data_IF_550210845470
#
_entry.id   IF_550210845470
#
_cell.length_a   1.000
_cell.length_b   1.000
_cell.length_c   1.000
_cell.angle_alpha   90.00
_cell.angle_beta   90.00
_cell.angle_gamma   90.00
#
_symmetry.space_group_name_H-M   'P 1'
#
loop_
_entity.id
_entity.type
_entity.pdbx_description
1 polymer ?
#
# COMPACT_ATOMS: atom_id res chain seq x y z
N UNK A 1 56.07 4.18 -13.71
CA UNK A 1 55.41 5.63 -13.30
C UNK A 1 54.02 5.12 -13.96
N UNK A 2 53.37 4.07 -12.95
CA UNK A 2 52.12 3.60 -12.89
C UNK A 2 51.53 3.88 -11.86
N UNK A 3 52.20 3.02 -10.86
CA UNK A 3 51.51 2.72 -9.36
C UNK A 3 50.85 3.82 -8.63
N UNK A 4 51.63 5.18 -8.62
CA UNK A 4 50.61 6.63 -8.40
C UNK A 4 49.30 6.51 -8.58
N UNK A 5 49.15 6.34 -9.87
CA UNK A 5 47.83 6.90 -10.67
C UNK A 5 46.92 5.96 -10.23
N UNK A 6 47.37 4.48 -10.07
CA UNK A 6 46.49 3.34 -9.70
C UNK A 6 45.91 3.59 -7.89
N UNK A 7 46.80 4.07 -7.28
CA UNK A 7 46.34 4.68 -5.80
C UNK A 7 45.15 5.26 -5.96
N UNK A 8 45.55 6.33 -6.76
CA UNK A 8 44.32 7.70 -6.50
C UNK A 8 43.39 7.47 -7.18
N UNK A 9 42.96 6.81 -8.24
CA UNK A 9 41.87 6.00 -8.92
C UNK A 9 40.80 5.09 -7.68
N UNK A 10 41.84 4.18 -6.75
CA UNK A 10 40.95 3.13 -6.03
C UNK A 10 40.74 4.35 -4.87
N UNK A 11 41.19 5.31 -4.28
CA UNK A 11 40.72 6.07 -3.40
C UNK A 11 39.51 6.88 -3.72
N UNK A 12 39.48 7.29 -4.96
CA UNK A 12 38.03 7.46 -5.44
C UNK A 12 36.99 6.76 -5.55
N UNK A 13 37.02 5.80 -6.35
CA UNK A 13 35.86 4.72 -6.29
C UNK A 13 36.11 4.18 -4.79
N UNK A 14 36.49 4.03 -3.40
CA UNK A 14 36.04 3.92 -2.62
C UNK A 14 35.21 5.11 -1.70
N UNK A 15 35.80 6.25 -2.28
CA UNK A 15 34.71 7.40 -1.85
C UNK A 15 33.49 7.63 -2.74
N UNK A 16 33.20 7.27 -3.78
CA UNK A 16 32.44 7.39 -4.95
C UNK A 16 31.43 6.23 -4.14
N UNK A 17 31.57 4.82 -3.57
CA UNK A 17 30.95 3.59 -3.48
C UNK A 17 30.02 4.01 -2.17
N UNK A 18 30.93 4.78 -0.98
CA UNK A 18 30.40 5.23 0.64
C UNK A 18 29.41 6.66 0.08
N UNK A 19 29.69 7.12 -0.66
CA UNK A 19 28.87 8.29 -0.89
C UNK A 19 27.37 7.47 -1.62
N UNK A 20 27.68 6.23 -2.64
CA UNK A 20 26.31 5.69 -2.85
C UNK A 20 26.12 4.97 -2.10
N UNK A 21 26.65 4.52 -1.14
CA UNK A 21 26.00 3.49 -0.07
C UNK A 21 25.00 4.15 0.64
N UNK A 22 25.61 5.84 1.36
CA UNK A 22 25.03 6.76 2.15
C UNK A 22 23.84 6.99 1.56
N UNK A 23 23.84 7.33 0.39
CA UNK A 23 22.65 7.76 -0.20
C UNK A 23 21.85 6.37 -0.79
N UNK A 24 21.85 5.29 -0.57
CA UNK A 24 21.11 3.86 -0.69
C UNK A 24 20.18 4.27 0.84
N UNK A 25 21.41 4.37 1.96
CA UNK A 25 20.68 3.77 3.37
C UNK A 25 19.85 5.03 3.63
N UNK A 26 19.93 6.59 2.76
CA UNK A 26 18.95 7.60 2.67
C UNK A 26 17.52 7.50 2.61
N UNK A 27 17.37 6.97 1.63
CA UNK A 27 16.66 7.16 0.53
C UNK A 27 15.66 5.38 1.45
N UNK A 28 16.18 4.55 1.68
CA UNK A 28 15.44 3.56 2.09
C UNK A 28 15.07 3.64 3.68
N UNK A 29 15.47 4.66 4.52
CA UNK A 29 15.44 5.42 5.77
C UNK A 29 14.13 6.26 5.49
N UNK A 30 13.94 6.93 4.58
CA UNK A 30 13.17 8.12 3.99
C UNK A 30 11.71 7.20 3.83
N UNK A 31 12.35 5.98 3.09
CA UNK A 31 11.21 5.30 2.66
C UNK A 31 10.33 4.49 3.62
N UNK A 32 11.11 3.79 4.42
CA UNK A 32 10.66 3.53 5.64
C UNK A 32 9.87 4.49 6.57
N UNK A 33 10.46 6.00 7.16
CA UNK A 33 9.60 7.10 7.51
C UNK A 33 8.37 7.49 7.01
N UNK A 34 8.20 7.23 5.63
CA UNK A 34 7.04 7.67 5.02
C UNK A 34 5.93 6.65 4.99
N UNK A 35 6.38 5.22 5.56
CA UNK A 35 5.30 4.41 5.95
C UNK A 35 5.27 4.29 7.57
N UNK A 36 5.96 5.12 8.09
CA UNK A 36 5.52 5.32 9.64
C UNK A 36 4.67 6.26 10.28
N UNK A 37 4.95 7.41 9.43
CA UNK A 37 4.32 8.66 9.12
C UNK A 37 2.30 8.10 9.28
N UNK A 38 1.69 7.59 8.76
CA UNK A 38 0.48 7.18 8.73
C UNK A 38 -0.51 6.11 9.61
N UNK A 39 0.90 5.43 9.73
CA UNK A 39 0.79 4.19 11.09
C UNK A 39 0.29 5.17 12.41
N UNK A 40 1.56 6.72 12.70
CA UNK A 40 1.72 7.34 13.23
C UNK A 40 0.44 8.52 14.01
N UNK A 41 -0.42 8.54 12.63
CA UNK A 41 -1.58 9.12 12.53
C UNK A 41 -2.71 8.08 13.27
N UNK A 42 -2.35 7.32 12.77
CA UNK A 42 -3.51 5.99 13.10
C UNK A 42 -3.35 6.18 14.35
N UNK A 43 -2.35 5.56 14.91
CA UNK A 43 -2.23 5.46 16.38
C UNK A 43 -3.04 6.57 17.36
N UNK A 44 -2.33 7.92 17.05
CA UNK A 44 -3.31 9.08 17.10
C UNK A 44 -4.15 8.98 17.49
N UNK A 45 -5.00 8.75 16.46
CA UNK A 45 -6.38 8.82 16.08
C UNK A 45 -7.34 7.96 17.28
N UNK A 46 -6.66 6.33 17.17
CA UNK A 46 -6.96 5.81 17.91
C UNK A 46 -6.85 6.27 20.06
N UNK A 47 -5.97 6.56 20.19
CA UNK A 47 -5.81 7.14 21.05
C UNK A 47 -6.99 8.56 21.17
N UNK A 48 -7.24 9.22 20.48
CA UNK A 48 -8.24 10.16 20.72
C UNK A 48 -9.70 9.25 20.66
N UNK A 49 -10.14 8.16 19.73
CA UNK A 49 -11.43 7.59 20.15
C UNK A 49 -11.21 6.91 21.32
N UNK A 50 -10.68 6.90 22.14
CA UNK A 50 -10.53 6.18 23.27
C UNK A 50 -10.41 7.50 24.18
N UNK A 51 -10.09 8.37 24.02
CA UNK A 51 -10.28 9.82 24.97
C UNK A 51 -12.02 10.22 25.11
N UNK A 52 -12.01 10.04 23.65
CA UNK A 52 -13.70 10.48 23.80
C UNK A 52 -15.12 9.66 24.12
N UNK A 53 -14.61 8.51 24.30
CA UNK A 53 -14.85 7.46 24.90
C UNK A 53 -14.93 7.38 26.43
N UNK A 54 -13.87 7.95 26.74
CA UNK A 54 -13.82 8.25 28.49
C UNK A 54 -14.74 9.46 28.71
N UNK A 55 -14.30 10.59 28.19
CA UNK A 55 -14.67 11.97 28.05
C UNK A 55 -16.27 12.02 28.13
N UNK A 56 -16.89 11.34 27.15
CA UNK A 56 -18.11 11.04 27.09
C UNK A 56 -18.92 10.35 28.19
N UNK A 57 -17.95 9.32 28.62
CA UNK A 57 -18.93 8.55 29.76
C UNK A 57 -19.17 9.22 30.70
N UNK A 58 -17.66 10.38 31.18
CA UNK A 58 -17.54 10.82 32.66
C UNK A 58 -18.28 12.07 32.37
N UNK A 59 -18.38 13.01 31.04
CA UNK A 59 -19.09 14.76 31.40
C UNK A 59 -20.05 14.44 30.49
N UNK A 60 -20.56 13.44 29.57
CA UNK A 60 -21.85 13.76 28.13
C UNK A 60 -20.95 14.78 27.30
N UNK A 61 -20.19 15.23 27.66
CA UNK A 61 -19.34 16.09 26.74
C UNK A 61 -18.43 15.74 25.39
N UNK A 62 -18.46 16.14 24.34
CA UNK A 62 -17.26 15.83 23.14
C UNK A 62 -16.04 16.34 24.08
N UNK A 63 -14.86 15.84 23.15
CA UNK A 63 -13.43 15.94 23.34
C UNK A 63 -13.46 17.72 22.82
N UNK A 64 -13.82 18.17 21.92
CA UNK A 64 -13.62 19.93 21.29
C UNK A 64 -14.13 20.26 22.66
N UNK A 65 -14.82 20.43 23.51
CA UNK A 65 -14.99 20.69 24.77
C UNK A 65 -14.06 21.21 25.62
N UNK A 66 -13.52 19.86 25.46
CA UNK A 66 -11.69 19.88 26.24
C UNK A 66 -10.14 20.27 25.35
N UNK A 67 -10.93 20.97 24.60
CA UNK A 67 -9.78 21.60 23.32
C UNK A 67 -9.18 20.85 22.44
N UNK A 68 -9.38 19.58 22.18
CA UNK A 68 -8.98 18.37 21.61
C UNK A 68 -9.70 18.12 20.17
N UNK A 69 -8.67 17.85 19.28
CA UNK A 69 -9.14 17.59 18.08
C UNK A 69 -10.64 16.40 18.22
N UNK A 70 -11.60 16.45 17.14
CA UNK A 70 -12.14 15.51 17.20
C UNK A 70 -11.95 14.18 16.58
N UNK A 71 -12.03 13.00 17.02
CA UNK A 71 -11.45 11.64 16.15
C UNK A 71 -12.50 11.20 14.75
N UNK A 72 -11.68 10.72 14.04
CA UNK A 72 -11.92 10.01 13.09
C UNK A 72 -12.73 8.74 13.10
N UNK A 73 -13.45 7.96 13.54
CA UNK A 73 -14.08 7.04 13.97
C UNK A 73 -14.38 6.03 12.43
N UNK A 74 -14.12 5.28 12.06
CA UNK A 74 -13.64 4.00 11.25
C UNK A 74 -14.63 3.93 10.27
N UNK A 75 -15.67 4.85 9.92
CA UNK A 75 -16.94 5.24 8.93
C UNK A 75 -16.19 5.72 7.63
N UNK A 76 -15.12 6.34 8.26
CA UNK A 76 -14.45 7.38 7.32
C UNK A 76 -13.33 7.08 6.99
N UNK A 77 -12.59 6.11 7.27
CA UNK A 77 -11.28 5.49 6.69
C UNK A 77 -11.68 4.04 5.91
N UNK A 78 -12.30 3.66 5.89
CA UNK A 78 -12.72 2.89 4.41
C UNK A 78 -13.15 3.57 3.18
N UNK A 79 -14.02 4.47 3.62
CA UNK A 79 -13.96 5.53 2.91
C UNK A 79 -12.72 6.21 1.79
N UNK A 80 -11.72 6.41 2.62
CA UNK A 80 -10.44 7.24 2.56
C UNK A 80 -9.50 6.02 1.51
N UNK A 81 -9.63 4.83 1.72
CA UNK A 81 -8.78 3.75 0.80
C UNK A 81 -9.23 3.51 -0.04
N UNK A 82 -9.63 4.80 -1.52
CA UNK A 82 -9.71 4.52 -2.31
C UNK A 82 -9.54 3.39 -3.14
N UNK A 83 -8.30 3.09 -3.01
CA UNK A 83 -7.68 1.60 -3.88
C UNK A 83 -8.24 1.02 -2.93
N UNK A 84 -8.50 0.46 -1.97
CA UNK A 84 -9.30 -0.77 -1.55
C UNK A 84 -11.01 -0.82 -2.09
N UNK A 85 -11.82 0.00 -1.85
CA UNK A 85 -12.34 0.34 -2.20
C UNK A 85 -12.31 0.25 -3.61
N UNK A 86 -11.53 0.59 -4.79
CA UNK A 86 -11.78 0.03 -6.32
C UNK A 86 -11.51 -1.24 -6.38
N UNK A 87 -11.07 -1.91 -5.41
CA UNK A 87 -10.86 -3.20 -5.56
C UNK A 87 -11.88 -4.12 -5.17
N UNK A 88 -12.77 -3.69 -4.60
CA UNK A 88 -14.34 -3.87 -3.70
C UNK A 88 -15.24 -3.96 -4.69
N UNK A 89 -15.46 -2.90 -5.20
CA UNK A 89 -16.54 -2.40 -6.24
C UNK A 89 -16.24 -2.64 -7.46
N UNK A 90 -16.18 -3.58 -7.86
CA UNK A 90 -15.80 -4.27 -9.15
C UNK A 90 -17.16 -4.45 -10.00
N UNK A 91 -17.54 -3.60 -11.14
CA UNK A 91 -18.42 -3.86 -11.96
C UNK A 91 -18.70 -5.33 -12.48
N UNK A 92 -19.16 -6.38 -11.57
CA UNK A 92 -19.44 -7.72 -12.25
C UNK A 92 -19.89 -7.87 -13.92
N UNK A 93 -21.32 -7.17 -13.71
CA UNK A 93 -21.48 -7.10 -15.09
C UNK A 93 -20.59 -7.16 -16.64
N UNK A 94 -19.89 -5.24 -16.00
CA UNK A 94 -18.86 -5.02 -16.75
C UNK A 94 -17.75 -6.27 -16.73
N UNK A 95 -17.37 -6.49 -16.24
CA UNK A 95 -16.60 -7.67 -16.12
C UNK A 95 -16.82 -8.88 -16.97
N UNK A 96 -17.97 -9.43 -16.98
CA UNK A 96 -18.43 -10.39 -17.21
C UNK A 96 -18.83 -9.67 -19.20
N UNK A 97 -19.19 -9.07 -19.66
CA UNK A 97 -18.84 -8.74 -20.94
C UNK A 97 -17.91 -8.34 -21.55
N UNK A 98 -16.82 -8.09 -20.82
CA UNK A 98 -14.94 -8.00 -21.27
C UNK A 98 -14.96 -8.89 -21.37
N UNK A 99 -15.14 -9.85 -20.34
CA UNK A 99 -14.69 -11.97 -20.38
C UNK A 99 -15.52 -12.43 -21.72
N UNK A 100 -16.56 -12.26 -21.96
CA UNK A 100 -17.75 -12.59 -23.06
C UNK A 100 -16.88 -12.24 -24.73
N UNK A 101 -16.82 -11.12 -25.00
CA UNK A 101 -16.03 -10.11 -25.80
C UNK A 101 -14.44 -10.60 -26.20
N UNK A 102 -13.85 -10.71 -25.07
CA UNK A 102 -12.82 -11.39 -25.39
C UNK A 102 -12.42 -12.92 -25.69
N UNK A 103 -13.16 -13.75 -25.10
CA UNK A 103 -13.55 -15.01 -25.81
C UNK A 103 -14.11 -15.26 -26.88
N UNK A 104 -14.81 -14.41 -27.50
CA UNK A 104 -15.36 -14.44 -29.01
C UNK A 104 -14.09 -14.07 -29.95
N UNK A 105 -13.07 -13.94 -29.31
CA UNK A 105 -11.81 -13.45 -30.29
C UNK A 105 -10.84 -14.27 -30.05
N UNK A 106 -10.63 -15.32 -29.51
CA UNK A 106 -10.13 -16.45 -29.24
C UNK A 106 -10.26 -17.08 -30.28
N UNK A 107 -9.17 -17.86 -30.57
CA UNK A 107 -8.50 -18.87 -31.76
C UNK A 107 -8.70 -20.11 -30.97
N UNK A 108 -8.34 -20.91 -31.79
CA UNK A 108 -9.00 -22.57 -31.44
C UNK A 108 -7.95 -22.84 -30.13
N UNK A 109 -6.87 -22.73 -30.17
CA UNK A 109 -6.04 -22.67 -29.07
C UNK A 109 -5.98 -22.37 -27.60
N UNK A 110 -6.33 -21.17 -27.98
CA UNK A 110 -6.53 -19.93 -26.88
C UNK A 110 -8.02 -20.38 -26.54
N UNK A 111 -9.00 -20.96 -27.20
CA UNK A 111 -10.11 -21.47 -26.51
C UNK A 111 -9.80 -22.32 -25.94
N UNK A 112 -8.91 -23.48 -26.24
CA UNK A 112 -8.45 -24.46 -25.74
C UNK A 112 -8.02 -24.68 -24.06
N UNK A 113 -7.57 -23.28 -24.34
CA UNK A 113 -6.39 -23.18 -23.18
C UNK A 113 -7.50 -22.58 -21.92
N UNK A 114 -8.23 -21.91 -22.51
CA UNK A 114 -9.46 -20.52 -21.85
C UNK A 114 -10.14 -22.25 -20.70
N UNK A 115 -10.74 -23.10 -21.65
CA UNK A 115 -11.69 -24.29 -20.87
C UNK A 115 -10.56 -24.95 -20.25
N UNK A 116 -9.50 -25.43 -20.50
CA UNK A 116 -9.03 -26.01 -19.29
C UNK A 116 -8.23 -25.38 -18.08
N UNK A 117 -8.26 -23.87 -18.07
CA UNK A 117 -8.19 -23.38 -17.17
C UNK A 117 -9.32 -23.11 -15.81
N UNK A 118 -10.59 -23.19 -17.12
CA UNK A 118 -11.59 -23.13 -16.25
C UNK A 118 -12.32 -24.43 -15.91
N UNK A 119 -12.19 -25.52 -16.34
CA UNK A 119 -12.17 -26.67 -15.81
C UNK A 119 -11.09 -27.32 -14.66
N UNK A 120 -9.77 -26.32 -14.35
CA UNK A 120 -8.88 -26.57 -13.21
C UNK A 120 -9.25 -26.01 -11.91
N UNK A 121 -10.44 -25.07 -12.52
CA UNK A 121 -10.75 -24.34 -10.83
C UNK A 121 -12.31 -25.12 -10.14
N UNK A 122 -13.54 -25.69 -11.29
CA UNK A 122 -14.39 -26.48 -10.90
C UNK A 122 -13.55 -28.01 -10.21
N UNK A 123 -13.07 -28.77 -11.20
CA UNK A 123 -12.16 -29.40 -10.42
C UNK A 123 -11.54 -29.50 -8.39
N UNK A 124 -11.25 -28.68 -8.19
CA UNK A 124 -10.54 -27.88 -7.09
C UNK A 124 -11.60 -27.90 -5.63
N UNK A 125 -12.81 -27.54 -6.10
CA UNK A 125 -14.28 -27.56 -5.48
C UNK A 125 -14.41 -28.51 -4.56
N UNK A 126 -13.53 -29.33 -4.28
CA UNK A 126 -14.05 -30.76 -3.52
C UNK A 126 -13.22 -30.84 -2.13
#
# INVERSE_FOLDING_TARGET
MTGFLSSRRSDKAMVEYRESLSEDIRRRMETESRNIEPVVDIVYNQCLIHLEDIVTSMSGKSLLHCGLPEPIREQNILINNRQYMSELTYDVPQLIQVVSVSVSKFNHDEKKVYVNVLNSFDYNSG
#
